data_IF_018497926395
#
_entry.id   IF_018497926395
#
_cell.length_a   1.000
_cell.length_b   1.000
_cell.length_c   1.000
_cell.angle_alpha   90.00
_cell.angle_beta   90.00
_cell.angle_gamma   90.00
#
_symmetry.space_group_name_H-M   'P 1'
#
loop_
_entity.id
_entity.type
_entity.pdbx_description
1 polymer ?
#
# COMPACT_ATOMS: atom_id res chain seq x y z
N UNK A 1 -22.19 25.50 -23.87
CA UNK A 1 -22.04 24.45 -22.91
C UNK A 1 -22.75 23.47 -24.06
N UNK A 2 -21.82 21.79 -23.94
CA UNK A 2 -22.72 21.31 -24.87
C UNK A 2 -23.90 20.35 -24.01
N UNK A 3 -24.07 20.54 -22.65
CA UNK A 3 -24.98 19.74 -22.25
C UNK A 3 -25.24 20.02 -20.84
N UNK A 4 -26.08 19.22 -20.08
CA UNK A 4 -26.08 18.91 -18.59
C UNK A 4 -25.75 17.98 -18.18
N UNK A 5 -25.20 17.66 -16.97
CA UNK A 5 -25.24 16.37 -15.94
C UNK A 5 -26.47 15.86 -15.44
N UNK A 6 -26.51 14.42 -15.86
CA UNK A 6 -27.83 13.87 -15.13
C UNK A 6 -27.44 12.73 -14.11
N UNK A 7 -28.55 12.50 -13.25
CA UNK A 7 -28.13 11.45 -12.79
C UNK A 7 -28.58 10.05 -12.70
N UNK A 8 -28.96 10.08 -13.95
CA UNK A 8 -29.64 8.98 -14.52
C UNK A 8 -28.56 7.85 -15.12
N UNK A 9 -27.69 7.97 -15.18
CA UNK A 9 -26.17 7.39 -15.26
C UNK A 9 -26.40 7.08 -16.66
N UNK A 10 -27.20 7.95 -17.71
CA UNK A 10 -27.21 7.80 -18.88
C UNK A 10 -26.70 8.90 -19.98
N UNK A 11 -26.60 8.73 -21.33
CA UNK A 11 -26.10 9.86 -22.29
C UNK A 11 -27.50 9.98 -23.26
N UNK A 12 -27.95 10.89 -23.20
CA UNK A 12 -29.22 11.40 -23.83
C UNK A 12 -29.17 12.66 -24.74
N UNK A 13 -29.09 12.70 -26.56
CA UNK A 13 -29.28 13.03 -26.90
C UNK A 13 -30.30 13.94 -27.20
N UNK A 14 -30.40 15.10 -27.64
CA UNK A 14 -31.80 15.77 -28.13
C UNK A 14 -31.73 16.99 -28.51
N UNK A 15 -32.63 17.01 -29.52
CA UNK A 15 -32.82 18.07 -30.73
C UNK A 15 -34.04 18.27 -30.53
N UNK A 16 -34.36 19.83 -30.58
CA UNK A 16 -36.04 20.70 -30.25
C UNK A 16 -36.83 19.82 -29.51
N UNK A 17 -36.00 19.18 -28.46
CA UNK A 17 -37.31 18.46 -27.64
C UNK A 17 -37.53 17.41 -27.92
N UNK A 18 -36.80 16.34 -29.34
CA UNK A 18 -37.00 15.53 -29.24
C UNK A 18 -35.80 14.34 -29.04
N UNK A 19 -36.13 13.38 -28.53
CA UNK A 19 -34.65 12.35 -28.23
C UNK A 19 -34.22 11.94 -29.36
N UNK A 20 -33.37 11.50 -29.61
CA UNK A 20 -32.57 11.25 -30.91
C UNK A 20 -32.07 10.13 -30.58
N UNK A 21 -31.10 9.85 -29.28
CA UNK A 21 -30.56 9.12 -28.38
C UNK A 21 -30.24 9.28 -26.86
N UNK A 22 -30.37 7.64 -26.59
CA UNK A 22 -30.27 7.40 -25.44
C UNK A 22 -29.56 5.64 -24.59
N UNK A 23 -28.84 5.87 -24.22
CA UNK A 23 -27.64 4.53 -23.93
C UNK A 23 -27.28 5.44 -22.48
N UNK A 24 -27.10 3.96 -21.66
CA UNK A 24 -26.60 3.91 -20.12
C UNK A 24 -24.94 4.28 -20.51
N UNK A 25 -24.69 4.70 -19.45
CA UNK A 25 -23.21 5.09 -19.52
C UNK A 25 -22.41 3.58 -19.75
N UNK A 26 -22.79 2.48 -18.77
CA UNK A 26 -22.09 1.20 -18.84
C UNK A 26 -22.10 0.65 -19.91
N UNK A 27 -23.36 0.85 -21.10
CA UNK A 27 -23.19 0.10 -22.21
C UNK A 27 -22.01 1.15 -23.02
N UNK A 28 -21.94 2.11 -23.54
CA UNK A 28 -21.09 2.91 -24.06
C UNK A 28 -19.84 2.52 -23.75
N UNK A 29 -19.66 2.70 -22.38
CA UNK A 29 -17.81 2.14 -21.97
C UNK A 29 -17.79 0.49 -22.07
N UNK A 30 -18.47 -0.07 -22.21
CA UNK A 30 -18.16 -1.43 -22.39
C UNK A 30 -18.08 -1.40 -24.51
N UNK A 31 -18.83 -0.97 -25.02
CA UNK A 31 -18.41 -0.66 -26.02
C UNK A 31 -17.20 -0.18 -27.03
N UNK A 32 -16.75 1.23 -25.77
CA UNK A 32 -15.85 1.98 -26.05
C UNK A 32 -14.13 0.83 -25.56
N UNK A 33 -14.44 0.17 -24.95
CA UNK A 33 -13.32 -0.84 -23.97
C UNK A 33 -13.16 -2.02 -24.86
N UNK A 34 -14.14 -2.55 -25.43
CA UNK A 34 -14.39 -4.14 -25.77
C UNK A 34 -12.75 -4.09 -26.88
N UNK A 35 -12.56 -3.58 -27.21
CA UNK A 35 -11.43 -3.19 -28.17
C UNK A 35 -10.18 -3.91 -27.53
N UNK A 36 -10.08 -3.13 -26.41
CA UNK A 36 -8.80 -2.87 -25.66
C UNK A 36 -9.04 -4.60 -24.52
N UNK A 37 -10.31 -4.65 -24.48
CA UNK A 37 -10.26 -5.89 -23.39
C UNK A 37 -9.95 -6.99 -24.31
N UNK A 38 -10.68 -7.08 -25.62
CA UNK A 38 -9.93 -8.10 -26.23
C UNK A 38 -8.27 -8.32 -26.46
N UNK A 39 -7.67 -7.13 -26.78
CA UNK A 39 -6.49 -6.98 -26.73
C UNK A 39 -5.63 -7.56 -25.85
N UNK A 40 -6.37 -7.37 -24.57
CA UNK A 40 -5.60 -7.36 -23.36
C UNK A 40 -5.73 -9.08 -23.08
N UNK A 41 -6.92 -9.78 -23.18
CA UNK A 41 -7.17 -10.98 -23.30
C UNK A 41 -6.23 -11.65 -23.84
N UNK A 42 -5.69 -11.68 -24.84
CA UNK A 42 -4.67 -12.31 -25.43
C UNK A 42 -3.27 -12.09 -25.29
N UNK A 43 -2.97 -11.13 -24.51
CA UNK A 43 -1.64 -10.66 -23.85
C UNK A 43 -1.29 -10.85 -22.01
N UNK A 44 -2.20 -10.92 -21.71
CA UNK A 44 -2.11 -10.39 -20.26
C UNK A 44 -3.35 -11.80 -19.78
N UNK A 45 -3.56 -11.57 -18.28
CA UNK A 45 -3.95 -12.96 -17.35
C UNK A 45 -5.02 -12.65 -17.88
N UNK A 46 -6.06 -13.39 -18.43
CA UNK A 46 -7.43 -13.67 -19.14
C UNK A 46 -8.45 -13.21 -17.77
N UNK A 47 -8.28 -13.89 -16.90
CA UNK A 47 -9.10 -14.06 -15.30
C UNK A 47 -8.99 -12.52 -15.12
N UNK A 48 -7.89 -11.99 -14.92
CA UNK A 48 -7.88 -10.43 -14.31
C UNK A 48 -8.71 -9.74 -15.86
N UNK A 49 -8.38 -9.84 -16.59
CA UNK A 49 -9.01 -8.93 -17.49
C UNK A 49 -10.82 -8.93 -17.56
N UNK A 50 -11.05 -10.29 -17.72
CA UNK A 50 -12.13 -10.09 -17.81
C UNK A 50 -12.86 -10.11 -16.84
N UNK A 51 -12.59 -9.57 -15.38
CA UNK A 51 -12.80 -9.25 -14.24
C UNK A 51 -13.07 -7.54 -14.33
N UNK A 52 -11.84 -7.24 -14.59
CA UNK A 52 -12.02 -5.59 -15.13
C UNK A 52 -13.01 -5.43 -16.16
N UNK A 53 -13.12 -5.92 -17.12
CA UNK A 53 -14.34 -6.14 -18.17
C UNK A 53 -15.73 -5.65 -17.84
N UNK A 54 -16.22 -6.88 -16.61
CA UNK A 54 -17.24 -7.15 -16.63
C UNK A 54 -17.58 -6.22 -15.16
N UNK A 55 -16.66 -5.41 -14.51
CA UNK A 55 -16.98 -3.97 -13.45
C UNK A 55 -17.64 -3.33 -14.26
N UNK A 56 -17.31 -3.13 -15.68
CA UNK A 56 -18.39 -2.09 -16.08
C UNK A 56 -19.64 -1.74 -16.11
N UNK A 57 -19.85 -2.91 -16.02
CA UNK A 57 -21.56 -3.11 -15.55
C UNK A 57 -22.20 -2.63 -14.39
N UNK A 58 -21.28 -2.80 -13.30
CA UNK A 58 -21.17 -2.54 -12.12
C UNK A 58 -21.46 -1.13 -11.50
N UNK A 59 -22.55 -1.07 -10.64
CA UNK A 59 -22.88 -0.06 -10.43
C UNK A 59 -21.70 0.24 -8.98
N UNK A 60 -20.93 1.56 -8.74
CA UNK A 60 -19.59 2.14 -8.39
C UNK A 60 -20.05 3.09 -7.67
N UNK A 61 -20.21 3.25 -6.06
CA UNK A 61 -20.52 4.50 -5.51
C UNK A 61 -19.55 5.31 -5.48
N UNK A 62 -18.00 5.08 -6.31
CA UNK A 62 -16.99 6.13 -6.08
C UNK A 62 -16.65 6.24 -5.12
N UNK A 63 -15.28 6.70 -5.24
CA UNK A 63 -14.02 6.92 -4.15
C UNK A 63 -14.57 8.07 -2.67
N UNK A 64 -14.42 7.86 -2.00
CA UNK A 64 -15.19 8.69 -0.83
C UNK A 64 -14.24 8.57 0.64
N UNK A 65 -13.84 9.64 1.32
CA UNK A 65 -13.47 9.17 2.70
C UNK A 65 -14.50 9.25 3.94
N UNK A 66 -14.22 8.86 4.67
CA UNK A 66 -14.88 8.71 5.83
C UNK A 66 -14.18 8.22 7.02
N UNK A 67 -13.74 9.27 7.85
CA UNK A 67 -13.26 9.05 9.08
C UNK A 67 -13.71 8.79 9.89
N UNK A 68 -12.92 8.21 11.14
CA UNK A 68 -13.58 7.82 12.47
C UNK A 68 -12.59 8.99 13.38
N UNK A 69 -11.86 9.99 12.74
CA UNK A 69 -11.03 10.54 13.44
C UNK A 69 -10.88 12.23 12.87
N UNK A 70 -10.98 13.53 13.54
CA UNK A 70 -10.78 14.78 12.59
C UNK A 70 -9.45 14.92 11.94
N UNK A 71 -9.57 15.12 10.64
CA UNK A 71 -8.22 15.32 10.19
C UNK A 71 -7.88 16.72 10.16
N UNK A 72 -8.14 17.33 10.95
CA UNK A 72 -7.58 19.39 11.39
C UNK A 72 -6.97 19.31 12.67
N UNK A 73 -7.05 18.09 13.52
CA UNK A 73 -6.69 18.23 14.68
C UNK A 73 -5.33 17.80 14.67
N UNK A 74 -4.05 18.41 15.09
CA UNK A 74 -2.74 18.34 15.24
C UNK A 74 -2.61 17.30 16.49
N UNK A 75 -2.60 16.16 16.56
CA UNK A 75 -2.11 15.34 17.65
C UNK A 75 -0.53 15.95 17.93
N UNK A 76 0.29 15.97 17.37
CA UNK A 76 1.62 16.14 17.37
C UNK A 76 1.86 17.64 18.15
N UNK A 77 1.07 18.99 18.00
CA UNK A 77 1.39 19.81 18.40
C UNK A 77 2.27 20.41 20.11
N UNK A 78 1.32 19.12 20.98
CA UNK A 78 1.50 19.44 22.12
C UNK A 78 3.44 18.75 22.64
N UNK A 79 3.51 17.52 21.60
CA UNK A 79 4.97 17.27 22.16
C UNK A 79 5.55 18.46 21.19
N UNK A 80 5.50 18.81 20.61
CA UNK A 80 6.52 19.55 19.47
C UNK A 80 6.57 20.96 20.51
N UNK A 81 5.64 21.33 20.91
CA UNK A 81 5.71 22.49 21.78
C UNK A 81 6.51 22.18 23.03
N UNK A 82 6.82 21.30 23.53
CA UNK A 82 7.10 20.48 25.11
C UNK A 82 9.26 20.23 24.49
N UNK A 83 9.08 20.51 22.88
CA UNK A 83 10.79 20.52 22.38
C UNK A 83 11.04 18.99 21.94
N UNK A 84 9.94 18.16 21.97
CA UNK A 84 10.36 16.81 21.97
C UNK A 84 10.62 16.85 20.30
N UNK A 85 11.99 16.15 19.88
CA UNK A 85 12.46 15.75 18.57
C UNK A 85 12.89 13.89 18.40
N UNK A 86 12.34 13.18 18.27
CA UNK A 86 12.88 12.43 18.66
C UNK A 86 13.32 11.73 17.30
N UNK A 87 14.26 10.86 16.65
CA UNK A 87 15.33 10.55 15.99
C UNK A 87 14.52 9.73 15.26
N UNK A 88 13.98 10.02 13.63
CA UNK A 88 13.74 9.15 12.52
C UNK A 88 14.97 8.83 11.42
N UNK A 89 15.12 7.19 11.75
CA UNK A 89 15.93 7.25 10.17
C UNK A 89 14.83 7.34 9.32
N UNK A 90 14.95 8.17 7.88
CA UNK A 90 14.85 7.34 6.71
C UNK A 90 15.70 7.55 5.96
N UNK A 91 15.34 5.57 5.85
CA UNK A 91 16.20 4.72 5.54
C UNK A 91 15.87 4.43 3.95
N UNK A 92 17.24 4.59 3.02
CA UNK A 92 17.27 4.17 1.60
C UNK A 92 18.05 3.23 1.23
N UNK A 93 17.84 2.81 -0.28
CA UNK A 93 18.70 2.03 -0.79
C UNK A 93 18.95 2.72 -2.00
N UNK A 94 20.11 2.53 -3.19
CA UNK A 94 19.69 2.61 -4.29
C UNK A 94 18.40 2.32 -4.75
N UNK A 95 18.00 2.76 -5.47
CA UNK A 95 16.47 2.83 -6.39
C UNK A 95 15.26 3.43 -5.41
N UNK A 96 15.80 3.68 -4.37
CA UNK A 96 14.28 4.68 -3.61
C UNK A 96 14.77 5.53 -3.49
N UNK A 97 12.96 6.19 -3.88
CA UNK A 97 12.23 7.65 -4.34
C UNK A 97 11.68 8.30 -3.31
N UNK A 98 11.55 8.12 -2.73
CA UNK A 98 10.23 8.71 -1.69
C UNK A 98 11.20 8.95 -0.13
N UNK A 99 12.19 9.38 -0.08
CA UNK A 99 12.41 9.33 0.99
C UNK A 99 12.43 11.40 1.68
N UNK A 100 12.39 12.04 0.51
CA UNK A 100 12.35 13.84 0.94
C UNK A 100 10.59 13.43 1.37
N UNK A 101 10.09 12.98 0.48
CA UNK A 101 8.50 13.25 1.11
C UNK A 101 8.34 12.71 2.02
N UNK A 102 8.84 11.42 2.65
CA UNK A 102 8.81 11.03 3.94
C UNK A 102 9.47 11.32 5.20
N UNK A 103 10.61 11.84 4.59
CA UNK A 103 11.49 12.85 6.11
C UNK A 103 10.13 14.42 6.10
N UNK A 104 10.13 14.84 4.98
CA UNK A 104 8.94 15.99 5.18
C UNK A 104 7.69 15.92 6.23
N UNK A 105 7.17 14.29 5.93
CA UNK A 105 6.18 14.11 6.50
C UNK A 105 6.41 14.01 8.05
N UNK A 106 7.45 13.22 8.27
CA UNK A 106 8.01 12.89 10.03
C UNK A 106 8.81 14.67 10.46
N UNK A 107 9.20 14.95 9.86
CA UNK A 107 9.72 16.58 10.35
C UNK A 107 8.23 17.26 10.46
N UNK A 108 7.22 17.34 9.98
CA UNK A 108 5.78 18.06 10.10
C UNK A 108 5.57 17.35 11.31
N UNK A 109 5.31 15.68 11.75
CA UNK A 109 4.83 15.36 12.54
C UNK A 109 6.01 16.10 14.19
N UNK A 110 6.96 16.49 14.02
CA UNK A 110 7.56 16.87 14.92
C UNK A 110 8.70 15.70 15.15
N UNK A 111 9.37 14.79 14.40
CA UNK A 111 10.47 13.95 14.73
C UNK A 111 12.08 14.80 13.81
N UNK A 112 13.01 14.53 14.82
CA UNK A 112 13.95 14.94 13.66
C UNK A 112 14.30 14.10 12.53
N UNK A 113 14.21 14.16 11.02
CA UNK A 113 14.56 13.10 10.55
C UNK A 113 15.82 13.29 10.02
N UNK A 114 16.35 11.98 9.73
CA UNK A 114 17.69 12.16 9.44
C UNK A 114 17.72 10.99 8.51
N UNK A 115 18.54 11.69 7.12
CA UNK A 115 18.78 10.34 5.99
C UNK A 115 19.68 9.20 5.75
N UNK A 116 19.43 8.12 5.97
CA UNK A 116 19.95 6.77 5.90
C UNK A 116 20.05 6.02 4.87
N UNK A 117 21.42 5.95 3.86
CA UNK A 117 21.03 5.62 3.34
C UNK A 117 22.43 4.30 3.79
N UNK A 118 21.90 3.06 3.19
CA UNK A 118 22.50 1.63 3.56
C UNK A 118 24.11 1.80 3.66
N UNK A 119 24.58 2.41 3.03
CA UNK A 119 26.14 2.84 2.52
C UNK A 119 27.00 3.24 4.19
N UNK A 120 25.67 4.00 4.72
CA UNK A 120 26.18 4.77 5.75
C UNK A 120 26.30 3.81 7.21
N UNK A 121 25.47 2.99 7.31
CA UNK A 121 25.29 1.76 8.31
C UNK A 121 26.18 0.57 7.87
N UNK A 122 26.43 0.42 6.48
CA UNK A 122 27.71 -0.40 6.65
C UNK A 122 28.92 0.12 6.46
N UNK A 123 29.29 1.44 6.45
CA UNK A 123 30.26 1.75 6.79
C UNK A 123 30.72 2.75 8.02
N UNK A 124 29.67 2.20 9.36
CA UNK A 124 29.87 2.69 10.57
C UNK A 124 29.29 4.34 10.68
N UNK A 125 29.34 5.20 9.66
CA UNK A 125 29.39 6.22 9.82
C UNK A 125 28.07 6.67 10.54
N UNK A 126 26.71 6.01 10.26
CA UNK A 126 25.58 5.78 11.56
C UNK A 126 25.36 4.38 11.64
N UNK A 127 24.39 4.48 12.96
CA UNK A 127 23.54 3.21 13.87
C UNK A 127 22.68 3.45 13.92
N UNK A 128 21.76 2.22 14.00
CA UNK A 128 20.19 2.51 14.40
C UNK A 128 20.05 2.55 16.13
N UNK A 129 20.92 2.42 16.71
CA UNK A 129 21.17 2.75 17.75
C UNK A 129 20.08 4.09 18.65
N UNK A 130 20.85 5.18 17.60
CA UNK A 130 20.70 6.71 17.82
C UNK A 130 19.31 6.94 17.24
N UNK A 131 18.49 6.00 17.06
CA UNK A 131 17.24 6.16 16.60
C UNK A 131 15.98 5.97 17.23
N UNK A 132 14.74 6.72 17.19
CA UNK A 132 13.48 5.85 18.12
C UNK A 132 12.59 5.55 17.04
N UNK A 133 13.18 5.52 16.02
CA UNK A 133 12.02 4.80 14.88
C UNK A 133 12.63 5.08 13.58
N UNK A 134 12.44 4.12 12.65
CA UNK A 134 12.75 3.90 11.30
C UNK A 134 11.78 3.57 10.04
N UNK A 135 11.79 4.27 9.18
CA UNK A 135 10.91 4.40 7.90
C UNK A 135 11.91 3.86 6.96
N UNK A 136 11.29 2.59 5.90
CA UNK A 136 11.95 2.44 4.66
C UNK A 136 11.12 2.09 3.92
N UNK A 137 11.54 3.18 3.09
CA UNK A 137 11.42 3.88 1.97
C UNK A 137 10.55 2.95 0.82
N UNK A 138 9.39 3.99 -0.01
CA UNK A 138 9.19 3.45 -1.45
C UNK A 138 10.19 3.07 -2.46
N UNK A 139 9.83 2.69 -3.84
CA UNK A 139 10.39 2.81 -4.70
C UNK A 139 10.75 1.46 -5.29
N UNK A 140 12.06 1.28 -6.40
CA UNK A 140 12.55 -0.01 -6.71
C UNK A 140 14.11 -0.54 -6.07
N UNK A 141 14.22 -0.71 -4.96
CA UNK A 141 15.35 -0.82 -4.41
C UNK A 141 16.12 -2.20 -5.31
N UNK A 142 17.11 -2.22 -5.80
CA UNK A 142 18.31 -2.35 -7.02
C UNK A 142 17.54 -3.15 -8.06
N UNK A 143 16.27 -1.82 -8.43
CA UNK A 143 15.59 -2.64 -9.72
C UNK A 143 14.40 -3.61 -9.73
N UNK A 144 14.44 -3.90 -8.26
CA UNK A 144 13.76 -5.00 -7.96
C UNK A 144 14.07 -6.57 -8.66
N UNK A 145 15.53 -6.68 -9.02
CA UNK A 145 16.00 -7.38 -9.97
C UNK A 145 15.84 -9.09 -9.20
N UNK A 146 15.91 -8.61 -7.88
CA UNK A 146 16.07 -10.34 -6.90
C UNK A 146 14.49 -10.60 -6.46
N UNK A 147 13.30 -10.03 -6.79
CA UNK A 147 12.14 -9.38 -6.10
C UNK A 147 12.44 -8.29 -5.64
N UNK A 148 10.60 -8.01 -5.07
CA UNK A 148 10.35 -6.48 -4.66
C UNK A 148 10.98 -6.08 -3.34
N UNK A 149 11.97 -5.32 -2.83
CA UNK A 149 12.41 -5.43 -1.60
C UNK A 149 13.73 -6.74 -1.28
N UNK A 150 13.93 -7.60 -2.23
CA UNK A 150 14.32 -8.59 -1.85
C UNK A 150 15.80 -8.13 -1.82
N UNK A 151 16.29 -7.52 -2.67
CA UNK A 151 17.85 -7.06 -2.71
C UNK A 151 18.46 -6.34 -1.58
N UNK A 152 17.30 -5.32 -1.17
CA UNK A 152 17.22 -4.81 0.23
C UNK A 152 17.39 -5.44 1.49
N UNK A 153 16.28 -6.39 1.71
CA UNK A 153 16.55 -7.32 2.67
C UNK A 153 17.36 -8.10 2.98
N UNK A 154 17.97 -8.62 1.54
CA UNK A 154 19.47 -9.53 1.49
C UNK A 154 20.85 -8.71 1.98
N UNK A 155 20.95 -7.54 1.99
CA UNK A 155 21.98 -6.87 2.33
C UNK A 155 21.59 -6.82 3.67
N UNK A 156 20.86 -6.88 4.51
CA UNK A 156 20.83 -7.24 5.93
C UNK A 156 20.77 -8.38 6.52
N UNK A 157 20.35 -9.24 5.91
CA UNK A 157 20.23 -10.82 6.40
C UNK A 157 21.51 -11.12 5.91
N UNK A 158 22.53 -10.88 5.26
CA UNK A 158 23.61 -11.53 4.51
C UNK A 158 24.70 -10.94 5.24
N UNK A 159 24.27 -9.79 6.11
CA UNK A 159 25.59 -8.86 6.73
C UNK A 159 25.31 -9.26 7.92
N UNK A 160 26.23 -9.89 8.82
CA UNK A 160 26.54 -9.97 10.20
C UNK A 160 25.92 -9.00 11.11
N UNK A 161 27.34 -7.57 10.53
CA UNK A 161 27.10 -6.33 11.29
C UNK A 161 25.42 -5.78 11.55
N UNK A 162 24.97 -5.75 9.88
CA UNK A 162 23.85 -5.04 9.80
C UNK A 162 22.57 -5.91 9.87
N UNK A 163 22.67 -7.02 10.21
CA UNK A 163 21.52 -8.15 10.88
C UNK A 163 21.46 -7.73 12.14
N UNK A 164 22.65 -7.48 12.75
CA UNK A 164 22.76 -7.31 14.33
C UNK A 164 21.74 -6.45 14.81
N UNK A 165 22.87 -5.10 14.12
CA UNK A 165 22.15 -3.61 14.26
C UNK A 165 20.32 -3.37 14.03
N UNK A 166 19.67 -4.53 13.12
CA UNK A 166 18.47 -4.31 12.55
C UNK A 166 17.43 -4.82 13.58
N UNK A 167 18.21 -6.40 14.25
CA UNK A 167 17.99 -6.93 15.07
C UNK A 167 17.36 -6.47 16.38
N UNK A 168 18.76 -6.07 17.00
CA UNK A 168 18.52 -4.91 18.23
C UNK A 168 17.47 -4.04 17.96
N UNK A 169 17.42 -3.33 17.18
CA UNK A 169 16.90 -2.33 16.88
C UNK A 169 15.33 -2.59 16.98
N UNK A 170 14.76 -3.41 15.98
CA UNK A 170 13.42 -3.94 16.64
C UNK A 170 12.71 -4.65 17.45
N UNK A 171 13.90 -5.51 18.57
CA UNK A 171 13.71 -5.89 19.72
C UNK A 171 13.91 -4.53 20.70
N UNK A 172 14.19 -3.34 20.30
CA UNK A 172 14.03 -2.55 21.52
C UNK A 172 12.53 -2.04 21.43
N UNK A 173 12.22 -2.03 23.13
CA UNK A 173 10.62 -1.71 23.29
C UNK A 173 9.79 0.04 23.26
N UNK A 174 11.19 0.90 22.92
CA UNK A 174 11.09 2.15 22.86
C UNK A 174 11.22 2.54 21.38
N UNK A 175 10.99 1.73 20.39
CA UNK A 175 11.17 1.96 19.13
C UNK A 175 9.85 1.60 17.95
N UNK A 176 10.24 1.77 16.76
CA UNK A 176 9.08 1.80 15.56
C UNK A 176 9.46 1.63 14.60
N UNK A 177 9.19 0.66 13.59
CA UNK A 177 9.22 1.01 12.32
C UNK A 177 8.16 1.15 11.36
N UNK A 178 8.15 1.36 9.91
CA UNK A 178 7.37 1.95 9.45
C UNK A 178 7.83 1.44 7.71
N UNK A 179 7.01 0.52 7.39
CA UNK A 179 7.56 0.26 5.86
C UNK A 179 6.56 0.75 4.71
N UNK A 180 7.02 1.40 4.00
CA UNK A 180 6.32 1.82 2.39
C UNK A 180 6.49 0.87 1.18
N UNK A 181 5.26 0.75 0.87
CA UNK A 181 5.81 0.31 -0.56
C UNK A 181 7.24 -0.60 -0.76
N UNK A 182 8.19 -0.72 -1.42
CA UNK A 182 9.22 -1.27 -1.42
C UNK A 182 9.78 -1.66 -0.05
N UNK A 183 9.83 -0.38 0.62
CA UNK A 183 10.23 -0.41 2.35
C UNK A 183 9.20 -1.25 3.01
N UNK A 184 8.14 -2.06 2.92
CA UNK A 184 7.36 -2.57 2.92
C UNK A 184 7.15 -4.08 2.92
N UNK A 185 7.64 -4.25 1.31
CA UNK A 185 8.09 -5.53 0.92
C UNK A 185 9.54 -6.05 1.51
N UNK A 186 10.38 -5.36 1.69
CA UNK A 186 12.10 -5.06 2.39
C UNK A 186 10.95 -5.82 3.81
N UNK A 187 10.77 -5.08 4.72
CA UNK A 187 10.34 -4.95 6.00
C UNK A 187 9.75 -6.99 5.95
N UNK A 188 8.88 -7.18 5.53
CA UNK A 188 7.89 -8.28 5.16
C UNK A 188 9.53 -9.55 4.88
N UNK A 189 10.34 -9.14 4.23
CA UNK A 189 11.81 -10.19 4.01
C UNK A 189 12.23 -10.60 5.40
N UNK A 190 12.57 -9.45 6.04
CA UNK A 190 12.84 -9.41 7.40
C UNK A 190 12.58 -9.77 8.66
N UNK A 191 11.33 -10.43 8.18
CA UNK A 191 10.16 -11.02 9.43
C UNK A 191 10.74 -11.74 10.62
N UNK A 192 12.19 -12.47 10.12
CA UNK A 192 12.41 -13.64 11.08
C UNK A 192 13.71 -12.34 12.42
N UNK A 193 13.81 -11.38 11.75
CA UNK A 193 14.24 -10.23 12.88
C UNK A 193 13.40 -9.48 14.03
N UNK A 194 11.66 -9.17 13.31
CA UNK A 194 10.94 -8.47 13.61
C UNK A 194 10.12 -9.12 14.68
N UNK A 195 10.07 -8.79 15.87
CA UNK A 195 9.21 -10.09 16.82
C UNK A 195 7.55 -9.68 16.55
N UNK A 196 6.99 -10.90 16.97
CA UNK A 196 5.73 -11.27 16.31
C UNK A 196 5.31 -11.27 15.03
N UNK A 197 6.81 -11.41 13.92
CA UNK A 197 6.23 -10.38 12.52
C UNK A 197 6.49 -12.30 11.62
N UNK A 198 6.20 -13.46 12.15
CA UNK A 198 6.60 -14.55 11.39
C UNK A 198 5.54 -15.15 10.91
N UNK A 199 4.36 -14.62 11.41
CA UNK A 199 3.06 -14.67 10.14
C UNK A 199 2.97 -13.87 9.19
N UNK A 200 4.21 -13.18 8.52
CA UNK A 200 3.22 -11.73 7.43
C UNK A 200 3.99 -12.53 6.80
N UNK A 201 2.75 -11.85 5.51
CA UNK A 201 3.25 -12.59 4.19
C UNK A 201 4.56 -12.28 3.25
N UNK A 202 4.49 -13.17 2.75
CA UNK A 202 5.33 -12.67 1.33
C UNK A 202 4.57 -11.76 0.14
N UNK A 203 4.84 -10.47 -0.20
CA UNK A 203 4.97 -9.86 -1.46
C UNK A 203 5.37 -10.50 -2.83
N UNK A 204 4.78 -10.91 -3.55
CA UNK A 204 5.16 -11.73 -4.85
C UNK A 204 4.18 -10.98 -5.66
N UNK A 205 4.51 -11.42 -7.25
CA UNK A 205 3.71 -10.61 -8.67
C UNK A 205 2.45 -11.15 -8.53
N UNK A 206 1.76 -9.87 -8.72
CA UNK A 206 0.38 -9.83 -9.01
C UNK A 206 -0.31 -10.61 -10.15
N UNK A 207 -1.20 -10.94 -9.79
CA UNK A 207 -2.28 -12.22 -10.55
C UNK A 207 -2.61 -11.52 -12.15
N UNK A 208 -2.43 -10.05 -12.13
CA UNK A 208 -2.48 -9.64 -13.24
C UNK A 208 -1.11 -9.82 -14.24
N UNK A 209 -0.45 -10.23 -13.55
CA UNK A 209 1.04 -10.13 -14.22
C UNK A 209 1.31 -8.75 -14.86
N UNK A 210 0.93 -7.84 -14.37
CA UNK A 210 0.99 -6.29 -15.00
C UNK A 210 1.20 -5.53 -13.80
N UNK A 211 2.18 -4.08 -13.44
CA UNK A 211 2.02 -3.08 -13.03
C UNK A 211 0.62 -2.82 -12.86
N UNK A 212 0.65 -2.61 -11.69
CA UNK A 212 -1.01 -2.25 -11.09
C UNK A 212 -0.92 -0.85 -10.28
N UNK A 213 -1.16 0.30 -11.50
CA UNK A 213 -1.65 1.61 -10.97
C UNK A 213 -3.15 2.02 -10.33
N UNK A 214 -3.36 2.11 -9.75
CA UNK A 214 -4.71 2.98 -9.82
C UNK A 214 -5.13 3.35 -7.82
N UNK A 215 -6.25 4.09 -7.88
CA UNK A 215 -7.13 4.17 -6.36
C UNK A 215 -7.91 3.47 -5.80
N UNK A 216 -7.68 2.93 -4.83
CA UNK A 216 -8.62 1.67 -4.63
C UNK A 216 -8.60 2.17 -2.79
N UNK A 217 -10.01 2.18 -2.67
CA UNK A 217 -11.00 2.67 -1.06
C UNK A 217 -10.34 1.59 -0.20
N UNK A 218 -9.94 1.90 1.19
CA UNK A 218 -9.13 0.89 1.91
C UNK A 218 -10.02 0.99 3.41
N UNK A 219 -10.54 0.31 4.46
CA UNK A 219 -10.74 0.25 5.67
C UNK A 219 -10.01 0.18 6.35
N UNK A 220 -9.25 1.18 7.17
CA UNK A 220 -8.58 0.60 8.59
C UNK A 220 -8.88 -0.06 9.38
N UNK A 221 -8.87 -1.57 9.96
CA UNK A 221 -9.64 -2.60 10.91
C UNK A 221 -8.59 -1.56 12.15
N UNK A 222 -8.82 -2.45 13.21
CA UNK A 222 -8.58 -2.38 14.34
C UNK A 222 -7.19 -2.79 14.41
N UNK A 223 -6.30 -2.31 14.86
CA UNK A 223 -4.75 -2.82 15.14
C UNK A 223 -3.90 -2.39 16.50
N UNK A 224 -3.42 -3.09 16.82
CA UNK A 224 -2.43 -3.09 17.84
C UNK A 224 -1.06 -1.67 17.10
N UNK A 225 -1.29 -1.13 16.46
CA UNK A 225 -0.38 -0.34 15.79
C UNK A 225 -0.28 0.98 16.22
N UNK A 226 0.84 1.14 17.04
CA UNK A 226 0.63 2.61 16.90
C UNK A 226 0.45 4.09 16.14
N UNK A 227 0.83 3.58 14.62
CA UNK A 227 0.70 4.40 13.91
C UNK A 227 -0.93 4.60 13.07
N UNK A 228 -1.74 3.07 13.45
CA UNK A 228 -2.98 3.55 13.26
C UNK A 228 -4.28 3.19 14.49
N UNK A 229 -3.36 4.06 15.65
CA UNK A 229 -4.67 4.12 16.73
C UNK A 229 -5.54 5.13 16.18
N UNK A 230 -6.58 5.25 16.46
CA UNK A 230 -8.09 6.27 16.98
C UNK A 230 -8.44 6.24 15.29
N UNK A 231 -7.54 5.58 14.12
CA UNK A 231 -8.38 5.58 12.90
C UNK A 231 -9.19 4.10 12.39
N UNK A 232 -9.43 3.07 13.74
CA UNK A 232 -10.27 1.83 13.38
C UNK A 232 -11.50 1.94 12.82
N UNK A 233 -12.50 1.82 11.63
CA UNK A 233 -13.44 2.07 10.69
C UNK A 233 -13.36 3.08 9.67
N UNK A 234 -12.32 3.95 9.69
CA UNK A 234 -12.04 4.92 8.47
C UNK A 234 -11.97 4.07 7.23
N UNK A 235 -12.82 4.52 6.24
CA UNK A 235 -12.55 4.41 4.65
C UNK A 235 -11.72 5.57 3.92
N UNK A 236 -10.71 5.22 3.50
CA UNK A 236 -9.64 6.08 2.45
C UNK A 236 -9.06 5.83 1.31
N UNK A 237 -9.24 6.90 0.52
CA UNK A 237 -8.51 6.42 -1.21
C UNK A 237 -7.44 6.26 -0.60
N UNK A 238 -6.62 5.32 -1.35
CA UNK A 238 -5.25 5.70 -1.54
C UNK A 238 -5.04 5.00 -2.47
N UNK A 239 -3.40 5.09 -2.82
CA UNK A 239 -2.76 4.96 -4.13
C UNK A 239 -2.01 3.34 -4.19
N UNK A 240 -2.54 2.76 -5.12
CA UNK A 240 -1.70 1.19 -5.27
C UNK A 240 -0.22 1.44 -6.65
N UNK A 241 0.23 1.11 -6.29
CA UNK A 241 1.21 1.31 -7.12
C UNK A 241 2.55 0.33 -7.18
N UNK A 242 2.19 -1.22 -7.64
CA UNK A 242 3.34 -2.25 -7.73
C UNK A 242 3.03 -2.67 -8.83
N UNK A 243 4.31 -3.79 -9.02
CA UNK A 243 4.28 -5.21 -9.88
C UNK A 243 4.15 -6.30 -8.78
N UNK A 244 4.70 -6.32 -7.76
CA UNK A 244 4.74 -7.13 -6.73
C UNK A 244 3.86 -7.18 -5.31
N UNK A 245 2.34 -6.71 -5.40
CA UNK A 245 2.03 -6.31 -4.24
C UNK A 245 1.00 -7.26 -3.88
N UNK A 246 0.94 -8.81 -4.38
CA UNK A 246 -0.14 -9.62 -3.34
C UNK A 246 1.09 -10.43 -2.58
N UNK A 247 -0.25 -10.37 -1.62
CA UNK A 247 0.39 -10.61 -0.14
C UNK A 247 0.18 -12.36 -0.24
N UNK A 248 1.40 -13.11 0.02
CA UNK A 248 1.19 -14.60 -0.09
C UNK A 248 1.55 -14.92 1.26
N UNK A 249 1.27 -15.93 1.75
CA UNK A 249 0.48 -15.93 3.00
C UNK A 249 1.22 -17.68 3.04
N UNK A 250 2.15 -18.31 3.94
CA UNK A 250 2.68 -19.71 4.27
C UNK A 250 1.70 -20.63 4.23
N UNK A 251 0.62 -20.70 5.21
CA UNK A 251 -0.52 -21.25 4.47
C UNK A 251 -2.20 -20.44 4.86
N UNK A 252 -3.60 -21.78 4.27
CA UNK A 252 -4.58 -20.62 4.29
C UNK A 252 -5.19 -20.25 5.63
N UNK A 253 -4.50 -21.46 6.79
CA UNK A 253 -5.05 -20.69 8.06
C UNK A 253 -4.69 -19.91 8.55
N UNK A 254 -3.62 -19.22 8.08
CA UNK A 254 -2.70 -18.33 8.46
C UNK A 254 -3.08 -16.88 7.73
N UNK A 255 -3.56 -17.11 6.73
CA UNK A 255 -4.32 -16.11 5.86
C UNK A 255 -5.41 -15.78 6.86
N UNK A 256 -6.06 -16.98 7.25
CA UNK A 256 -7.42 -16.59 7.85
C UNK A 256 -7.02 -15.57 9.49
N UNK A 257 -6.18 -16.29 9.97
CA UNK A 257 -5.48 -15.50 11.11
C UNK A 257 -5.04 -14.34 11.08
N UNK A 258 -4.24 -14.06 10.05
CA UNK A 258 -3.91 -12.22 9.62
C UNK A 258 -4.93 -11.44 9.23
N UNK A 259 -5.75 -12.01 8.36
CA UNK A 259 -7.09 -11.17 7.61
C UNK A 259 -7.86 -10.39 9.56
N UNK A 260 -7.61 -11.61 10.30
CA UNK A 260 -8.13 -11.38 11.52
C UNK A 260 -7.48 -10.80 12.78
N UNK A 261 -6.17 -10.79 12.32
CA UNK A 261 -5.12 -10.33 13.54
C UNK A 261 -3.88 -9.23 12.99
N UNK A 262 -3.41 -9.39 11.71
CA UNK A 262 -2.33 -8.57 11.35
C UNK A 262 -3.57 -7.53 10.66
N UNK A 263 -3.98 -6.49 10.94
CA UNK A 263 -4.73 -5.27 10.62
C UNK A 263 -4.15 -4.49 9.18
N UNK A 264 -4.20 -5.39 8.37
CA UNK A 264 -3.90 -4.84 6.71
C UNK A 264 -4.85 -4.20 6.39
N UNK A 265 -4.49 -2.61 6.14
CA UNK A 265 -5.64 -2.27 5.32
C UNK A 265 -6.41 -3.26 4.31
N UNK A 266 -7.70 -3.41 4.60
CA UNK A 266 -8.29 -4.61 3.58
C UNK A 266 -8.75 -3.73 2.79
N UNK A 267 -7.95 -4.05 1.52
CA UNK A 267 -8.96 -3.55 -0.03
C UNK A 267 -9.91 -4.19 0.06
N UNK A 268 -10.87 -3.61 0.07
CA UNK A 268 -12.15 -3.93 -0.67
C UNK A 268 -11.77 -4.44 -2.34
N UNK A 269 -11.73 -5.70 -2.36
CA UNK A 269 -11.24 -6.26 -3.99
C UNK A 269 -12.18 -7.39 -4.31
N UNK A 270 -12.92 -7.51 -5.19
CA UNK A 270 -13.83 -8.64 -5.31
C UNK A 270 -12.92 -9.75 -5.43
N UNK A 271 -11.44 -9.47 -6.01
CA UNK A 271 -10.20 -11.27 -5.93
C UNK A 271 -10.32 -11.51 -4.54
N UNK A 272 -11.03 -11.41 -3.42
CA UNK A 272 -10.90 -11.26 -2.22
C UNK A 272 -12.43 -12.14 -2.09
N UNK A 273 -13.12 -12.16 -2.62
CA UNK A 273 -14.91 -12.89 -2.40
C UNK A 273 -14.24 -14.15 -2.98
N UNK A 274 -13.16 -14.43 -4.27
CA UNK A 274 -12.72 -15.59 -4.73
C UNK A 274 -12.28 -16.52 -4.12
N UNK A 275 -11.27 -15.98 -3.09
CA UNK A 275 -10.59 -16.55 -1.72
C UNK A 275 -11.52 -17.01 -1.06
N UNK A 276 -12.17 -16.15 -0.89
CA UNK A 276 -13.56 -17.14 0.13
C UNK A 276 -14.42 -18.24 -0.62
N UNK A 277 -14.25 -18.30 -1.50
CA UNK A 277 -15.25 -19.08 -2.48
C UNK A 277 -14.34 -20.89 -2.40
N UNK A 278 -13.02 -20.36 -2.66
CA UNK A 278 -12.12 -21.50 -2.91
C UNK A 278 -11.88 -22.10 -1.42
N UNK A 279 -12.08 -21.25 0.10
CA UNK A 279 -11.59 -22.05 1.27
C UNK A 279 -12.83 -22.74 1.83
N UNK A 280 -14.02 -22.63 1.32
CA UNK A 280 -15.55 -22.95 2.02
C UNK A 280 -15.42 -24.39 1.19
N UNK A 281 -14.86 -25.28 0.23
CA UNK A 281 -14.81 -26.45 -0.72
C UNK A 281 -13.48 -27.03 -0.24
#
# INVERSE_FOLDING_TARGET
>A
ALGTVNKADSIDISRDGDLLFSKTRADLQEHWSRTSYQIASRRDNADCVKEEFDRIANADAGLSAKLSYDPAEDISAPYIQKGAKPKMAILREQGVNSHLEMAAAFDRAGFSAVDVHMSDLLAERQSLQDFSGLVACGGFSYGDVLGAGEGWAKTVLFNNQLRDQFEQFFHRPETFSLGVCNGCQMLSNLKTLIPGAELWPRFVRNLSEQFEARFSLVRVEESPSILMQGMAGSYMPIAVSHGEGRAEFANAQIAKLNVLKLNLLKLDFPALNMLKQNLLT
#
